data_IF_035591251019
#
_entry.id   IF_035591251019
#
_cell.length_a   1.000
_cell.length_b   1.000
_cell.length_c   1.000
_cell.angle_alpha   90.00
_cell.angle_beta   90.00
_cell.angle_gamma   90.00
#
_symmetry.space_group_name_H-M   'P 1'
#
loop_
_entity.id
_entity.type
_entity.pdbx_description
1 polymer ?
#
# COMPACT_ATOMS: atom_id res chain seq x y z
N UNK A 1 2.76 8.68 -15.51
CA UNK A 1 1.75 7.39 -15.42
C UNK A 1 1.14 6.67 -13.75
N UNK A 2 0.11 6.62 -13.41
CA UNK A 2 -0.16 6.34 -12.76
C UNK A 2 -0.14 5.42 -11.75
N UNK A 3 1.26 5.41 -10.69
CA UNK A 3 2.50 4.18 -9.95
C UNK A 3 1.35 4.40 -8.55
N UNK A 4 1.14 2.46 -8.61
CA UNK A 4 1.25 2.24 -7.30
C UNK A 4 1.64 2.13 -5.96
N UNK A 5 2.31 2.24 -5.03
CA UNK A 5 3.39 2.23 -4.14
C UNK A 5 2.88 1.25 -3.16
N UNK A 6 2.83 -0.27 -2.83
CA UNK A 6 2.28 -0.96 -1.38
C UNK A 6 3.08 -0.22 -0.54
N UNK A 7 2.66 -0.11 0.32
CA UNK A 7 3.24 -0.65 1.66
C UNK A 7 2.53 -1.15 2.92
N UNK A 8 2.98 -2.39 3.25
CA UNK A 8 1.85 -2.59 4.24
C UNK A 8 1.93 -2.35 5.85
N UNK A 9 2.41 -1.12 6.21
CA UNK A 9 2.33 -0.48 7.09
C UNK A 9 1.35 0.96 7.09
N UNK A 10 1.58 1.67 8.28
CA UNK A 10 0.93 2.89 8.35
C UNK A 10 2.35 3.72 8.09
N UNK A 11 1.68 5.17 7.29
CA UNK A 11 2.01 6.12 6.84
C UNK A 11 1.42 7.44 7.17
N UNK A 12 1.98 8.72 7.91
CA UNK A 12 3.48 8.91 7.67
C UNK A 12 3.66 8.21 9.50
N UNK A 13 4.70 7.86 10.39
CA UNK A 13 5.99 8.38 9.26
C UNK A 13 7.27 6.77 8.28
N UNK A 14 7.33 7.52 7.30
CA UNK A 14 8.33 6.69 6.08
C UNK A 14 9.09 7.87 5.48
N UNK A 15 10.14 8.12 5.56
CA UNK A 15 10.52 9.19 4.67
C UNK A 15 11.48 8.47 3.69
N UNK A 16 11.78 7.34 3.26
CA UNK A 16 12.12 6.74 1.93
C UNK A 16 11.08 6.21 1.40
N UNK A 17 9.80 6.36 1.66
CA UNK A 17 8.56 6.29 0.83
C UNK A 17 8.11 7.26 0.19
N UNK A 18 8.22 8.59 1.39
CA UNK A 18 8.16 10.09 1.04
C UNK A 18 9.17 10.78 0.04
N UNK A 19 10.09 10.22 0.33
CA UNK A 19 10.88 11.05 -0.78
C UNK A 19 10.85 10.35 -2.32
N UNK A 20 11.29 8.96 -2.32
CA UNK A 20 10.48 8.24 -3.59
C UNK A 20 9.31 8.73 -4.36
N UNK A 21 8.48 8.89 -3.38
CA UNK A 21 7.00 9.39 -4.18
C UNK A 21 7.13 10.58 -4.65
N UNK A 22 7.99 11.50 -3.83
CA UNK A 22 8.21 12.98 -4.09
C UNK A 22 9.06 12.95 -5.63
N UNK A 23 9.74 12.64 -5.42
CA UNK A 23 10.84 11.97 -7.18
C UNK A 23 10.00 11.55 -7.57
N UNK A 24 9.37 10.79 -7.89
CA UNK A 24 8.40 10.42 -8.96
C UNK A 24 7.24 11.35 -9.42
N UNK A 25 7.01 11.92 -8.47
CA UNK A 25 5.83 13.18 -8.47
C UNK A 25 6.51 14.75 -9.43
N UNK A 26 7.50 14.87 -9.15
CA UNK A 26 8.36 15.73 -9.20
C UNK A 26 8.66 15.37 -11.18
N UNK A 27 9.20 14.32 -11.58
CA UNK A 27 8.89 13.27 -12.97
C UNK A 27 7.71 13.41 -13.43
N UNK A 28 6.77 14.05 -12.86
CA UNK A 28 5.48 13.88 -13.80
C UNK A 28 4.70 12.72 -13.55
N UNK A 29 4.78 11.67 -12.46
CA UNK A 29 3.71 11.14 -12.45
C UNK A 29 3.07 11.03 -11.19
N UNK A 30 1.73 10.40 -11.16
CA UNK A 30 0.63 10.27 -10.05
C UNK A 30 0.96 9.18 -9.15
N UNK A 31 1.49 9.72 -8.23
CA UNK A 31 1.39 8.66 -6.98
C UNK A 31 0.59 8.68 -6.06
N UNK A 32 -0.12 7.24 -5.72
CA UNK A 32 -0.90 6.58 -5.14
C UNK A 32 -0.67 5.88 -4.03
N UNK A 33 -0.61 6.14 -2.62
CA UNK A 33 0.06 4.92 -2.08
C UNK A 33 -0.92 4.09 -1.32
N UNK A 34 -0.74 2.84 -1.27
CA UNK A 34 -1.56 1.81 -0.29
C UNK A 34 -1.02 1.69 1.00
N UNK A 35 -1.83 2.16 1.93
CA UNK A 35 -1.15 1.65 3.33
C UNK A 35 -1.77 1.48 4.15
N UNK A 36 -1.87 0.76 5.36
CA UNK A 36 -2.56 0.45 6.18
C UNK A 36 -3.00 1.35 7.59
N UNK A 37 -4.21 0.85 8.06
CA UNK A 37 -4.61 2.05 9.49
C UNK A 37 -5.35 1.39 10.09
N UNK A 38 -4.87 1.16 11.73
CA UNK A 38 -5.36 0.75 12.21
C UNK A 38 -6.35 1.33 13.45
N UNK A 39 -6.47 2.43 13.14
CA UNK A 39 -7.65 4.18 13.48
C UNK A 39 -8.29 4.20 12.85
N UNK A 40 -9.36 5.40 13.52
CA UNK A 40 -10.43 5.32 12.25
C UNK A 40 -10.01 6.90 12.13
N UNK A 41 -9.00 7.12 11.24
CA UNK A 41 -8.04 7.86 9.99
C UNK A 41 -8.87 7.84 9.17
N UNK A 42 -8.90 9.27 8.35
CA UNK A 42 -9.38 9.61 7.02
C UNK A 42 -8.94 8.20 6.14
N UNK A 43 -9.60 7.35 5.10
CA UNK A 43 -9.25 6.45 4.28
C UNK A 43 -8.42 7.22 3.24
N UNK A 44 -8.73 8.12 2.92
CA UNK A 44 -8.66 8.78 1.24
C UNK A 44 -7.60 10.36 2.02
N UNK A 45 -6.57 10.39 1.53
CA UNK A 45 -5.96 11.92 2.02
C UNK A 45 -5.00 12.04 0.91
N UNK A 46 -4.87 13.40 0.28
CA UNK A 46 -3.29 14.16 -0.40
C UNK A 46 -2.73 14.53 0.51
N UNK A 47 -1.30 14.20 1.10
CA UNK A 47 0.01 14.34 1.40
C UNK A 47 1.44 14.93 0.54
N UNK A 48 1.44 16.16 0.56
CA UNK A 48 2.33 16.18 -0.64
C UNK A 48 2.23 15.86 -2.21
N UNK A 49 0.95 15.91 -2.64
CA UNK A 49 0.37 15.51 -3.18
C UNK A 49 0.67 14.60 -3.96
N UNK A 50 0.78 13.61 -3.19
CA UNK A 50 0.84 11.84 -2.65
C UNK A 50 -0.66 11.37 -2.29
N UNK A 51 -1.43 10.74 -3.30
CA UNK A 51 -2.25 10.42 -3.29
C UNK A 51 -2.91 9.05 -2.11
N UNK A 52 -2.75 9.19 -0.54
CA UNK A 52 -2.67 8.51 0.26
C UNK A 52 -3.72 7.71 0.54
N UNK A 53 -3.94 6.45 0.19
CA UNK A 53 -5.04 5.02 0.28
C UNK A 53 -5.16 4.34 1.64
N UNK A 54 -5.61 4.61 2.53
CA UNK A 54 -5.69 3.87 3.64
C UNK A 54 -6.32 2.87 3.91
N UNK A 55 -6.13 1.56 3.97
CA UNK A 55 -6.84 0.16 4.31
C UNK A 55 -7.18 -0.66 5.54
N UNK A 56 -8.68 -0.43 5.88
CA UNK A 56 -8.38 -1.43 7.52
C UNK A 56 -7.52 -2.24 7.68
N UNK A 57 -6.67 -2.11 8.90
CA UNK A 57 -6.45 -3.38 9.57
C UNK A 57 -6.37 -3.54 10.69
N UNK A 58 -5.79 -4.58 11.20
CA UNK A 58 -6.50 -4.98 12.73
C UNK A 58 -5.06 -6.13 13.43
N UNK A 59 -5.33 -6.04 14.65
CA UNK A 59 -4.06 -6.14 15.21
C UNK A 59 -3.63 -8.22 15.04
N UNK A 60 -5.38 -9.32 14.54
CA UNK A 60 -4.90 -10.16 14.20
C UNK A 60 -4.40 -10.68 12.60
N UNK A 61 -4.71 -9.24 11.59
CA UNK A 61 -3.85 -9.48 10.44
C UNK A 61 -2.04 -8.96 10.72
N UNK A 62 -2.37 -7.86 11.68
CA UNK A 62 -0.32 -7.81 11.81
C UNK A 62 0.02 -8.81 12.43
N UNK A 63 -0.40 -10.19 13.34
CA UNK A 63 -0.19 -10.82 13.49
C UNK A 63 -0.14 -12.36 13.05
N UNK A 64 -1.01 -12.35 11.39
CA UNK A 64 -0.64 -12.74 10.40
C UNK A 64 0.78 -12.99 9.89
N UNK A 65 0.91 -10.94 9.50
CA UNK A 65 1.73 -10.78 8.69
C UNK A 65 3.39 -11.66 9.31
N UNK A 66 3.06 -12.13 10.46
CA UNK A 66 4.81 -12.59 10.60
C UNK A 66 4.42 -13.84 10.19
N UNK A 67 3.20 -14.46 9.96
CA UNK A 67 3.27 -16.10 9.76
C UNK A 67 2.62 -15.63 7.83
N UNK A 68 2.92 -14.99 7.06
CA UNK A 68 3.13 -14.74 5.74
C UNK A 68 3.41 -16.13 4.59
N UNK A 69 4.53 -16.46 5.32
CA UNK A 69 5.24 -17.61 4.94
C UNK A 69 5.15 -19.42 5.50
N UNK A 70 3.94 -19.12 6.29
CA UNK A 70 4.03 -20.57 6.71
C UNK A 70 1.75 -20.57 6.62
N UNK A 71 1.58 -19.28 7.03
CA UNK A 71 -0.08 -19.22 6.31
C UNK A 71 -0.74 -18.56 5.53
N UNK A 72 -1.20 -18.63 4.32
CA UNK A 72 -1.70 -17.65 3.00
C UNK A 72 -3.03 -16.95 3.32
N UNK A 73 -3.47 -16.68 4.74
CA UNK A 73 -4.38 -15.54 5.26
C UNK A 73 -4.04 -14.89 4.99
N UNK A 74 -2.95 -14.22 5.39
CA UNK A 74 -2.46 -12.51 5.32
C UNK A 74 -2.75 -12.22 3.74
N UNK A 75 -1.79 -12.72 3.00
CA UNK A 75 -1.71 -12.98 1.65
C UNK A 75 -3.51 -12.73 0.92
N UNK A 76 -4.14 -13.65 1.19
CA UNK A 76 -5.78 -13.17 0.75
C UNK A 76 -5.81 -12.31 0.92
N UNK A 77 -5.87 -12.38 2.44
CA UNK A 77 -6.64 -10.80 3.05
C UNK A 77 -6.32 -9.51 2.39
N UNK A 78 -4.56 -9.51 1.92
CA UNK A 78 -4.13 -8.47 1.22
C UNK A 78 -4.60 -8.14 0.18
N UNK A 79 -4.42 -9.69 -0.65
CA UNK A 79 -4.62 -9.39 -2.14
C UNK A 79 -5.62 -8.86 -2.66
N UNK A 80 -6.96 -9.57 -2.07
CA UNK A 80 -8.41 -8.73 -2.19
C UNK A 80 -8.22 -7.14 -1.92
N UNK A 81 -7.63 -6.42 -0.83
CA UNK A 81 -7.77 -5.36 -0.88
C UNK A 81 -6.04 -4.38 -1.84
N UNK A 82 -5.37 -5.01 -2.46
CA UNK A 82 -4.71 -4.67 -3.28
C UNK A 82 -5.35 -4.13 -4.57
N UNK A 83 -6.41 -5.88 -5.04
CA UNK A 83 -6.79 -5.73 -6.27
C UNK A 83 -7.71 -4.66 -6.11
N UNK A 84 -8.46 -3.64 -5.45
CA UNK A 84 -9.31 -2.93 -5.09
C UNK A 84 -8.48 -1.38 -5.21
N UNK A 85 -7.93 -1.53 -4.64
CA UNK A 85 -6.60 -0.47 -4.89
C UNK A 85 -6.20 -0.34 -6.54
N UNK A 86 -5.79 -1.27 -6.78
CA UNK A 86 -5.31 -1.02 -8.54
C UNK A 86 -6.79 -0.40 -9.29
N UNK A 87 -7.42 -1.28 -9.00
CA UNK A 87 -8.76 -1.07 -9.92
C UNK A 87 -9.46 0.35 -9.92
N UNK A 88 -9.77 0.49 -8.52
CA UNK A 88 -10.01 1.88 -8.08
C UNK A 88 -9.69 2.93 -8.48
N UNK A 89 -7.93 3.24 -7.97
CA UNK A 89 -7.58 3.96 -8.36
C UNK A 89 -6.42 3.90 -10.37
N UNK A 90 -7.07 3.19 -11.19
CA UNK A 90 -6.16 2.85 -12.26
C UNK A 90 -4.72 2.59 -12.48
N UNK A 91 -4.49 2.24 -11.91
CA UNK A 91 -2.82 1.81 -11.61
C UNK A 91 -2.26 1.35 -12.61
N UNK A 92 -1.29 1.70 -13.23
CA UNK A 92 -0.34 1.45 -14.47
C UNK A 92 1.01 0.47 -14.37
N UNK A 93 1.62 1.20 -12.91
CA UNK A 93 2.76 0.84 -12.32
C UNK A 93 2.81 0.64 -11.02
N UNK A 94 3.31 -0.79 -10.62
CA UNK A 94 3.01 -1.32 -9.33
C UNK A 94 4.95 -1.12 -8.56
N UNK A 95 4.98 -0.31 -7.58
CA UNK A 95 5.89 -0.33 -7.09
C UNK A 95 5.79 -1.13 -5.53
N UNK A 96 6.36 -2.02 -5.05
CA UNK A 96 6.29 -2.91 -4.16
C UNK A 96 7.58 -2.32 -3.22
N UNK A 97 6.57 -2.09 -1.98
CA UNK A 97 7.78 -2.10 -0.62
C UNK A 97 7.40 -3.30 0.23
N UNK A 98 8.80 -3.74 0.46
CA UNK A 98 9.31 -5.32 1.59
C UNK A 98 8.38 -6.62 0.52
N UNK A 99 9.43 -7.40 1.27
CA UNK A 99 8.91 -8.61 0.29
C UNK A 99 7.65 -8.88 0.79
N UNK A 100 7.29 -9.43 1.69
CA UNK A 100 6.42 -9.66 2.97
C UNK A 100 4.84 -9.43 1.95
N UNK A 101 4.82 -8.50 1.14
CA UNK A 101 3.34 -8.01 0.79
C UNK A 101 3.41 -8.47 -0.82
N UNK A 102 4.74 -8.65 -1.00
CA UNK A 102 4.83 -9.04 -2.54
C UNK A 102 4.19 -10.62 -3.36
N UNK A 103 3.98 -10.99 -2.23
CA UNK A 103 2.93 -11.96 -2.84
C UNK A 103 1.57 -12.00 -2.59
N UNK A 104 1.20 -11.32 -2.02
CA UNK A 104 -0.63 -10.35 -2.04
C UNK A 104 -0.41 -9.45 -3.19
N UNK A 105 0.72 -9.25 -3.77
CA UNK A 105 0.45 -8.17 -4.71
C UNK A 105 0.72 -8.97 -6.19
N UNK A 106 1.63 -10.31 -6.11
CA UNK A 106 1.18 -11.10 -7.70
C UNK A 106 -0.09 -11.60 -7.66
N UNK A 107 -0.76 -11.79 -6.41
CA UNK A 107 -1.86 -12.95 -6.52
C UNK A 107 -2.73 -11.47 -6.96
N UNK A 108 -2.79 -10.13 -6.69
CA UNK A 108 -4.25 -9.37 -6.54
C UNK A 108 -4.09 -8.97 -8.25
#
# INVERSE_FOLDING_TARGET
>A
MRIGMILDKTFPPDPRVENEAISLIENGHEVFLFCLKYSEIQPNEVLKEIQVKRYKSNKLTYKLSALVYTIPLYTLIMAKKIYHFLITNKIEVIHVHDIQIAEAVFKA
#
